data_IF_555901099861
#
_entry.id   IF_555901099861
#
_cell.length_a   1.000
_cell.length_b   1.000
_cell.length_c   1.000
_cell.angle_alpha   90.00
_cell.angle_beta   90.00
_cell.angle_gamma   90.00
#
_symmetry.space_group_name_H-M   'P 1'
#
loop_
_entity.id
_entity.type
_entity.pdbx_description
1 polymer ?
#
# COMPACT_ATOMS: atom_id res chain seq x y z
N UNK A 1 8.11 -14.55 19.93
CA UNK A 1 8.84 -15.25 19.46
C UNK A 1 9.80 -15.88 19.69
N UNK A 2 9.95 -16.82 18.87
CA UNK A 2 11.60 -17.60 18.93
C UNK A 2 12.51 -17.03 18.04
N UNK A 3 13.69 -16.53 17.61
CA UNK A 3 14.41 -15.86 17.02
C UNK A 3 14.50 -16.31 15.74
N UNK A 4 14.21 -18.30 15.52
CA UNK A 4 14.31 -18.96 14.29
C UNK A 4 13.05 -18.48 13.29
N UNK A 5 11.86 -18.03 13.73
CA UNK A 5 10.86 -18.03 12.94
C UNK A 5 10.94 -16.48 11.78
N UNK A 6 12.10 -16.07 12.82
CA UNK A 6 12.26 -14.25 11.91
C UNK A 6 13.05 -14.16 10.71
N UNK A 7 14.15 -15.82 10.97
CA UNK A 7 15.24 -15.97 10.02
C UNK A 7 15.00 -16.23 8.96
N UNK A 8 14.05 -17.67 8.88
CA UNK A 8 13.38 -17.94 7.37
C UNK A 8 12.58 -17.13 6.50
N UNK A 9 12.34 -16.00 7.35
CA UNK A 9 11.36 -15.04 6.77
C UNK A 9 12.22 -13.81 5.83
N UNK A 10 13.28 -13.27 6.96
CA UNK A 10 14.36 -12.38 6.12
C UNK A 10 15.21 -12.80 4.71
N UNK A 11 15.49 -14.04 5.25
CA UNK A 11 16.52 -14.76 4.24
C UNK A 11 15.77 -14.96 2.80
N UNK A 12 14.30 -15.20 2.84
CA UNK A 12 13.62 -15.24 1.36
C UNK A 12 13.33 -13.97 0.97
N UNK A 13 13.41 -12.54 1.21
CA UNK A 13 13.30 -11.77 0.66
C UNK A 13 14.43 -10.35 0.98
N UNK A 14 15.26 -10.97 1.84
CA UNK A 14 16.70 -9.65 2.05
C UNK A 14 18.04 -10.21 1.81
N UNK A 15 18.07 -11.58 1.08
CA UNK A 15 19.18 -12.10 1.24
C UNK A 15 20.44 -12.29 1.90
N UNK A 16 20.41 -11.42 2.81
CA UNK A 16 21.96 -11.39 3.79
C UNK A 16 21.39 -11.14 5.35
N UNK A 17 20.90 -12.68 6.10
CA UNK A 17 20.94 -12.70 7.07
C UNK A 17 22.32 -11.91 8.07
N UNK A 18 23.43 -12.60 7.38
CA UNK A 18 24.89 -12.96 8.33
C UNK A 18 25.36 -11.33 8.98
N UNK A 19 24.52 -10.01 8.60
CA UNK A 19 25.09 -8.97 8.64
C UNK A 19 23.99 -8.54 10.00
N UNK A 20 23.04 -9.29 10.43
CA UNK A 20 22.66 -9.04 11.45
C UNK A 20 22.84 -9.44 12.86
N UNK A 21 24.12 -10.79 13.00
CA UNK A 21 24.11 -11.81 14.20
C UNK A 21 25.02 -10.37 15.05
N UNK A 22 25.68 -9.53 14.33
CA UNK A 22 26.88 -8.80 15.49
C UNK A 22 26.69 -7.47 16.08
N UNK A 23 25.22 -7.09 15.83
CA UNK A 23 24.84 -5.74 16.40
C UNK A 23 23.46 -5.94 17.35
N UNK A 24 23.06 -6.72 18.27
CA UNK A 24 22.55 -7.16 19.25
C UNK A 24 21.10 -6.17 19.50
N UNK A 25 20.28 -6.77 18.67
CA UNK A 25 18.81 -6.19 18.71
C UNK A 25 18.11 -6.97 18.16
N UNK A 26 17.64 -8.16 18.89
CA UNK A 26 16.34 -9.19 18.35
C UNK A 26 14.91 -8.36 18.70
N UNK A 27 14.42 -7.43 18.01
CA UNK A 27 13.00 -6.97 18.11
C UNK A 27 12.76 -5.69 17.11
N UNK A 28 11.71 -5.98 16.52
CA UNK A 28 10.62 -5.11 15.80
C UNK A 28 11.32 -3.56 15.90
N UNK A 29 11.87 -2.81 16.53
CA UNK A 29 12.22 -1.74 16.84
C UNK A 29 14.36 -2.09 15.87
N UNK A 30 14.31 -3.47 16.15
CA UNK A 30 15.96 -3.38 15.61
C UNK A 30 15.87 -3.66 14.06
N UNK A 31 14.79 -4.03 13.35
CA UNK A 31 14.75 -4.24 12.15
C UNK A 31 14.01 -2.68 11.26
N UNK A 32 13.52 -2.27 12.22
CA UNK A 32 12.73 -1.07 11.64
C UNK A 32 14.32 -0.27 11.49
N UNK A 33 15.47 -0.08 12.43
CA UNK A 33 17.05 0.54 12.55
C UNK A 33 18.05 0.03 11.22
N UNK A 34 17.20 -1.75 10.81
CA UNK A 34 18.27 -2.02 9.59
C UNK A 34 17.91 -1.64 8.53
N UNK A 35 16.06 -1.73 8.64
CA UNK A 35 15.89 -1.11 7.05
C UNK A 35 16.28 0.29 6.58
N UNK A 36 15.79 1.01 7.73
CA UNK A 36 15.93 2.13 7.67
C UNK A 36 17.52 2.96 7.49
N UNK A 37 18.68 2.60 8.04
CA UNK A 37 20.05 2.69 7.73
C UNK A 37 20.39 2.13 6.57
N UNK A 38 19.71 0.73 5.38
CA UNK A 38 20.29 0.17 4.40
C UNK A 38 19.80 1.28 3.32
N UNK A 39 18.30 1.72 3.63
CA UNK A 39 17.56 2.58 2.47
C UNK A 39 18.38 4.13 2.16
N UNK A 40 19.12 4.82 3.13
CA UNK A 40 20.41 6.26 3.41
C UNK A 40 21.39 5.27 3.06
N UNK A 41 21.90 4.15 2.56
CA UNK A 41 22.78 3.98 2.04
C UNK A 41 23.50 3.35 0.46
N UNK A 42 22.33 4.03 -0.01
CA UNK A 42 22.04 3.49 -1.82
C UNK A 42 23.08 4.58 -2.05
N UNK A 43 24.29 5.33 -1.75
CA UNK A 43 24.88 6.37 -2.77
C UNK A 43 26.41 5.29 -3.00
N UNK A 44 27.11 5.63 -3.97
CA UNK A 44 28.45 4.58 -4.37
C UNK A 44 29.58 6.07 -3.80
N UNK A 45 29.96 5.37 -2.28
CA UNK A 45 31.11 5.88 -2.13
C UNK A 45 32.54 5.55 -2.67
N UNK A 46 32.95 5.97 -4.03
CA UNK A 46 34.33 6.47 -4.30
C UNK A 46 34.45 6.24 -5.89
N UNK A 47 35.12 7.33 -6.63
CA UNK A 47 36.74 7.42 -6.28
C UNK A 47 36.83 8.88 -6.58
N UNK A 48 37.73 9.41 -5.74
CA UNK A 48 38.70 10.72 -6.31
C UNK A 48 39.54 10.25 -7.28
N UNK A 49 40.69 10.82 -8.03
CA UNK A 49 41.88 11.07 -8.38
C UNK A 49 42.26 11.14 -9.92
N UNK A 50 43.06 12.39 -10.00
CA UNK A 50 43.11 12.74 -11.84
C UNK A 50 43.90 11.68 -12.89
N UNK A 51 44.30 11.91 -13.56
CA UNK A 51 45.07 11.19 -14.86
C UNK A 51 44.42 10.07 -15.18
N UNK A 52 43.60 10.05 -16.48
CA UNK A 52 43.83 9.33 -18.02
C UNK A 52 43.26 9.95 -18.84
N UNK A 53 44.13 10.57 -19.49
CA UNK A 53 43.86 11.08 -20.82
C UNK A 53 43.82 10.07 -21.60
N UNK A 54 43.02 9.52 -22.47
CA UNK A 54 42.99 8.27 -23.33
C UNK A 54 41.47 8.82 -23.88
N UNK A 55 41.71 9.20 -25.25
CA UNK A 55 40.91 9.33 -26.51
C UNK A 55 39.80 7.88 -26.51
N UNK A 56 38.65 8.60 -26.26
CA UNK A 56 37.27 7.57 -26.67
C UNK A 56 36.75 7.14 -28.14
N UNK A 57 37.13 6.09 -28.46
CA UNK A 57 36.70 5.42 -29.76
C UNK A 57 35.35 6.44 -30.34
N UNK A 58 35.26 6.73 -31.74
CA UNK A 58 33.62 7.49 -31.95
C UNK A 58 33.05 6.03 -32.28
N UNK A 59 31.73 6.17 -31.35
CA UNK A 59 30.85 5.44 -31.54
C UNK A 59 30.53 4.81 -29.99
N UNK A 60 30.82 5.46 -28.74
CA UNK A 60 29.84 5.14 -27.99
C UNK A 60 29.17 6.07 -27.54
N UNK A 61 27.42 5.68 -27.34
CA UNK A 61 26.29 6.72 -26.76
C UNK A 61 26.22 6.21 -25.87
N UNK A 62 26.43 7.29 -25.06
CA UNK A 62 26.54 8.23 -24.17
C UNK A 62 24.59 7.71 -23.53
N UNK A 63 23.70 6.50 -23.43
CA UNK A 63 22.48 6.53 -23.04
C UNK A 63 22.38 7.63 -21.53
N UNK A 64 22.04 8.62 -21.73
CA UNK A 64 21.52 9.37 -20.65
C UNK A 64 20.75 8.65 -19.82
N UNK A 65 20.73 8.76 -18.57
CA UNK A 65 19.96 8.41 -17.43
C UNK A 65 18.49 8.71 -18.05
N UNK A 66 17.50 8.15 -18.32
CA UNK A 66 16.37 7.97 -18.90
C UNK A 66 15.48 9.11 -17.49
N UNK A 67 15.05 10.48 -17.38
CA UNK A 67 14.06 11.00 -16.57
C UNK A 67 13.57 10.17 -16.04
N UNK A 68 13.18 10.10 -15.01
CA UNK A 68 11.82 9.30 -14.05
C UNK A 68 10.76 10.18 -13.41
N UNK A 69 9.81 9.86 -14.00
CA UNK A 69 8.75 10.57 -13.31
C UNK A 69 7.40 10.39 -12.70
N UNK A 70 6.81 10.58 -11.52
CA UNK A 70 6.17 9.55 -10.88
C UNK A 70 5.12 10.30 -10.76
N UNK A 71 4.00 9.68 -10.85
CA UNK A 71 2.39 9.87 -11.25
C UNK A 71 1.63 9.48 -10.07
N UNK A 72 0.90 9.76 -9.04
CA UNK A 72 0.02 9.07 -8.41
C UNK A 72 -1.35 9.53 -8.84
N UNK A 73 -1.89 7.85 -9.02
CA UNK A 73 -3.62 8.11 -9.81
C UNK A 73 -4.76 7.43 -8.83
N UNK A 74 -5.88 8.05 -8.33
CA UNK A 74 -6.89 7.46 -7.86
C UNK A 74 -8.14 7.44 -8.89
N UNK A 75 -9.17 7.01 -8.39
CA UNK A 75 -10.34 7.04 -9.24
C UNK A 75 -10.84 9.02 -9.25
N UNK A 76 -11.21 8.87 -7.85
CA UNK A 76 -11.43 10.08 -7.91
C UNK A 76 -11.69 10.71 -6.72
N UNK A 77 -11.54 11.88 -6.30
CA UNK A 77 -11.13 12.86 -4.90
C UNK A 77 -11.89 11.76 -3.76
N UNK A 78 -12.08 10.63 -3.51
CA UNK A 78 -12.39 9.70 -2.51
C UNK A 78 -10.88 9.14 -2.14
N UNK A 79 -10.26 9.40 -3.17
CA UNK A 79 -8.60 8.62 -3.13
C UNK A 79 -8.25 9.79 -2.43
N UNK A 80 -7.77 11.20 -2.41
CA UNK A 80 -7.52 11.76 -2.37
C UNK A 80 -5.91 12.19 -1.31
N UNK A 81 -6.80 12.14 -0.45
CA UNK A 81 -5.68 11.69 0.84
C UNK A 81 -4.83 10.95 0.47
N UNK A 82 -5.35 9.68 0.12
CA UNK A 82 -4.22 8.45 0.47
C UNK A 82 -3.35 8.82 -0.66
N UNK A 83 -3.95 9.29 -1.67
CA UNK A 83 -2.79 9.42 -2.84
C UNK A 83 -1.83 10.80 -2.69
N UNK A 84 -3.11 11.59 -1.71
CA UNK A 84 -1.03 12.67 -1.12
C UNK A 84 -0.42 12.19 -0.02
N UNK A 85 -1.09 11.31 0.62
CA UNK A 85 0.07 10.76 1.41
C UNK A 85 0.81 9.69 1.16
N UNK A 86 0.59 8.73 -0.31
CA UNK A 86 1.55 8.25 -0.52
C UNK A 86 2.63 9.12 -1.70
N UNK A 87 1.55 10.43 -2.29
CA UNK A 87 3.03 11.04 -2.66
C UNK A 87 4.30 11.59 -2.05
N UNK A 88 3.87 12.06 -0.89
CA UNK A 88 4.70 12.23 0.06
C UNK A 88 5.59 11.29 1.40
N UNK A 89 5.46 10.28 0.86
CA UNK A 89 5.94 9.04 1.21
C UNK A 89 6.96 9.41 -0.40
N UNK A 90 6.64 8.36 -1.23
CA UNK A 90 7.35 8.52 -2.37
C UNK A 90 8.48 9.76 -2.45
N UNK A 91 8.13 11.11 -2.22
CA UNK A 91 8.93 12.19 -2.14
C UNK A 91 10.05 12.02 -0.90
N UNK A 92 9.57 11.71 0.28
CA UNK A 92 10.25 11.62 1.24
C UNK A 92 11.56 10.21 1.03
N UNK A 93 10.88 8.89 0.61
CA UNK A 93 12.00 7.83 0.50
C UNK A 93 12.85 7.73 -0.70
N UNK A 94 12.26 9.08 -1.91
CA UNK A 94 13.21 9.11 -3.10
C UNK A 94 14.54 9.92 -2.91
N UNK A 95 14.83 10.78 -1.42
CA UNK A 95 15.82 11.60 -1.24
C UNK A 95 16.26 12.59 -2.03
N UNK A 96 15.60 12.37 -3.06
CA UNK A 96 16.12 13.65 -4.53
C UNK A 96 15.22 15.11 -4.59
N UNK A 97 14.24 14.63 -3.94
CA UNK A 97 13.33 15.78 -3.78
C UNK A 97 12.21 15.72 -5.07
N UNK A 98 12.29 15.16 -6.26
CA UNK A 98 11.64 15.25 -7.35
C UNK A 98 10.19 15.26 -7.05
N UNK A 99 9.70 16.07 -7.90
CA UNK A 99 8.09 16.26 -8.28
C UNK A 99 7.21 15.12 -7.95
N UNK A 100 5.95 14.80 -7.47
CA UNK A 100 5.41 13.74 -7.97
C UNK A 100 3.94 14.15 -7.52
N UNK A 101 3.64 14.33 -9.14
CA UNK A 101 2.28 14.14 -9.89
C UNK A 101 0.72 13.39 -8.97
N UNK A 102 0.19 14.51 -8.80
CA UNK A 102 -0.99 13.32 -8.73
C UNK A 102 -2.36 13.48 -9.47
N UNK A 103 -3.24 12.81 -9.58
CA UNK A 103 -4.42 13.07 -10.93
C UNK A 103 -5.72 12.24 -10.05
N UNK A 104 -6.86 12.70 -10.14
CA UNK A 104 -8.07 11.99 -10.57
C UNK A 104 -8.26 11.57 -11.48
N UNK A 105 -8.75 10.00 -12.26
CA UNK A 105 -8.33 9.54 -13.03
C UNK A 105 -9.67 10.01 -13.82
N UNK A 106 -10.97 10.19 -13.22
CA UNK A 106 -12.71 10.60 -13.63
C UNK A 106 -12.36 12.61 -14.28
N UNK A 107 -11.36 12.85 -13.77
CA UNK A 107 -11.71 14.71 -13.34
C UNK A 107 -9.83 15.02 -14.28
N UNK A 108 -9.22 14.01 -14.52
CA UNK A 108 -7.90 14.12 -15.01
C UNK A 108 -8.05 15.37 -15.63
N UNK A 109 -6.61 16.13 -16.01
CA UNK A 109 -6.06 17.55 -16.69
C UNK A 109 -5.15 17.39 -17.16
N UNK A 110 -5.01 18.09 -18.15
CA UNK A 110 -3.55 18.15 -18.81
C UNK A 110 -1.79 18.61 -17.94
N UNK A 111 -2.55 19.59 -16.87
CA UNK A 111 -1.55 20.20 -15.88
C UNK A 111 -0.98 19.24 -15.08
N UNK A 112 -2.14 18.12 -14.39
CA UNK A 112 -1.99 17.03 -13.50
C UNK A 112 -0.78 16.16 -13.89
N UNK A 113 -0.70 16.00 -15.44
CA UNK A 113 0.42 15.17 -15.67
C UNK A 113 1.76 15.33 -15.81
N UNK A 114 2.97 14.75 -15.47
CA UNK A 114 4.44 15.19 -16.00
C UNK A 114 4.46 15.43 -17.06
N UNK A 115 5.86 16.00 -17.68
CA UNK A 115 6.71 15.71 -18.55
C UNK A 115 6.72 14.59 -19.33
N UNK A 116 6.57 14.51 -20.57
CA UNK A 116 6.11 12.86 -21.55
C UNK A 116 7.60 13.02 -21.95
N UNK A 117 9.21 13.76 -21.82
CA UNK A 117 10.38 13.27 -22.51
C UNK A 117 10.89 11.97 -21.23
N UNK A 118 10.69 11.45 -20.84
CA UNK A 118 11.13 10.13 -20.02
C UNK A 118 10.01 9.08 -19.22
N UNK A 119 10.37 8.15 -18.32
CA UNK A 119 9.47 7.16 -18.14
C UNK A 119 8.44 7.89 -17.31
N UNK A 120 6.96 7.40 -16.91
CA UNK A 120 6.56 7.72 -16.07
C UNK A 120 6.03 6.86 -15.18
N UNK A 121 6.28 6.28 -14.09
CA UNK A 121 5.81 5.45 -13.34
C UNK A 121 4.62 5.96 -12.27
N UNK A 122 3.68 5.00 -12.67
CA UNK A 122 2.36 5.21 -12.08
C UNK A 122 2.09 4.14 -10.88
N UNK A 123 1.68 4.87 -9.89
CA UNK A 123 1.35 4.36 -8.86
C UNK A 123 -0.08 4.60 -8.67
N UNK A 124 -0.69 3.35 -8.80
CA UNK A 124 -2.24 3.54 -9.08
C UNK A 124 -2.77 3.12 -7.50
N UNK A 125 -3.31 4.44 -6.90
CA UNK A 125 -4.09 4.24 -5.63
C UNK A 125 -5.40 3.83 -5.72
N UNK A 126 -5.17 2.57 -5.87
CA UNK A 126 -6.59 1.87 -6.11
C UNK A 126 -6.18 0.21 -5.14
N UNK A 127 -7.70 -0.29 -4.92
CA UNK A 127 -7.29 -1.46 -3.63
C UNK A 127 -7.44 -2.53 -4.37
N UNK A 128 -7.80 -2.45 -5.68
CA UNK A 128 -8.22 -3.72 -6.27
C UNK A 128 -7.26 -3.45 -7.76
N UNK A 129 -6.99 -4.80 -8.22
CA UNK A 129 -6.80 -4.40 -9.90
C UNK A 129 -8.14 -4.61 -10.75
N UNK A 130 -8.25 -4.34 -11.89
CA UNK A 130 -9.78 -3.97 -12.90
C UNK A 130 -9.62 -3.25 -13.67
N UNK A 131 -10.48 -3.15 -14.72
CA UNK A 131 -10.13 -2.52 -16.32
C UNK A 131 -9.82 -1.13 -16.52
N UNK A 132 -10.11 -0.84 -15.22
CA UNK A 132 -10.07 0.53 -14.77
C UNK A 132 -8.87 1.54 -14.80
N UNK A 133 -7.59 0.52 -14.01
CA UNK A 133 -6.20 0.09 -14.04
C UNK A 133 -5.56 -0.45 -15.10
N UNK A 134 -6.00 -1.35 -15.38
CA UNK A 134 -5.14 -2.73 -16.57
C UNK A 134 -5.63 -1.91 -17.90
N UNK A 135 -6.89 -1.20 -18.41
CA UNK A 135 -6.98 -0.58 -19.56
C UNK A 135 -7.30 0.66 -19.56
N UNK A 136 -8.23 1.19 -18.91
CA UNK A 136 -8.91 2.76 -18.86
C UNK A 136 -8.19 3.77 -18.79
N UNK A 137 -7.03 3.27 -17.65
CA UNK A 137 -6.19 4.46 -17.24
C UNK A 137 -4.81 4.82 -18.27
N UNK A 138 -3.99 3.54 -18.51
CA UNK A 138 -3.58 3.47 -19.86
C UNK A 138 -3.88 4.23 -20.92
N UNK A 139 -5.07 4.23 -21.63
CA UNK A 139 -5.60 4.12 -22.48
C UNK A 139 -5.67 6.02 -22.90
N UNK A 140 -6.18 6.58 -21.26
CA UNK A 140 -6.55 7.72 -21.29
C UNK A 140 -5.17 8.54 -21.19
N UNK A 141 -4.34 8.00 -20.44
CA UNK A 141 -3.17 8.49 -20.18
C UNK A 141 -1.71 8.54 -21.77
N UNK A 142 -2.02 7.60 -22.59
CA UNK A 142 -1.99 7.49 -23.81
C UNK A 142 -2.42 8.75 -24.45
N UNK A 143 -3.66 8.38 -24.78
CA UNK A 143 -4.19 10.05 -24.82
C UNK A 143 -4.24 11.32 -24.86
N UNK A 144 -4.03 11.11 -23.56
CA UNK A 144 -3.75 12.96 -23.24
C UNK A 144 -2.01 12.85 -23.66
N UNK A 145 -1.47 12.14 -23.12
CA UNK A 145 0.39 12.37 -23.92
C UNK A 145 1.06 12.66 -25.69
N UNK A 146 -0.31 11.81 -26.24
CA UNK A 146 -0.45 12.08 -27.79
C UNK A 146 -1.01 13.83 -28.16
N UNK A 147 -1.77 14.04 -27.13
CA UNK A 147 -2.18 15.50 -27.63
C UNK A 147 -1.06 16.55 -27.21
N UNK A 148 -0.32 16.27 -26.68
CA UNK A 148 0.88 17.09 -26.68
C UNK A 148 2.10 16.68 -27.39
N UNK A 149 1.95 16.00 -28.09
CA UNK A 149 2.77 15.08 -29.26
C UNK A 149 3.94 14.72 -28.26
N UNK A 150 3.91 13.82 -27.18
CA UNK A 150 4.61 12.65 -26.63
C UNK A 150 4.61 11.51 -26.32
N UNK A 151 4.99 10.80 -26.49
CA UNK A 151 4.88 9.16 -26.17
C UNK A 151 5.99 8.64 -25.04
N UNK A 152 5.26 8.96 -23.86
CA UNK A 152 6.32 8.37 -23.05
C UNK A 152 6.66 7.06 -22.51
N UNK A 153 7.15 6.41 -22.26
CA UNK A 153 7.28 4.87 -21.56
C UNK A 153 6.62 4.82 -20.07
N UNK A 154 5.69 3.76 -20.28
CA UNK A 154 4.98 3.94 -18.76
C UNK A 154 5.16 2.59 -17.92
N UNK A 155 4.89 3.09 -16.72
CA UNK A 155 5.30 1.66 -15.97
C UNK A 155 4.67 1.48 -14.89
N UNK A 156 3.80 0.98 -14.53
CA UNK A 156 2.89 0.64 -13.53
C UNK A 156 3.31 0.04 -12.37
N UNK A 157 3.42 0.74 -11.54
CA UNK A 157 3.22 -0.29 -10.06
C UNK A 157 1.87 -1.04 -9.46
N UNK A 158 1.86 -1.63 -8.85
CA UNK A 158 1.28 -2.65 -7.97
C UNK A 158 0.27 -1.69 -7.37
N UNK A 159 -1.61 -1.90 -7.68
CA UNK A 159 -2.25 -1.31 -6.93
C UNK A 159 -1.95 -0.91 -5.15
N UNK A 160 -2.22 0.17 -4.69
CA UNK A 160 -2.03 0.08 -3.37
C UNK A 160 -2.78 -1.09 -2.40
N UNK A 161 -3.55 -1.71 -2.74
CA UNK A 161 -4.09 -2.75 -1.81
C UNK A 161 -3.62 -4.07 -2.57
N UNK A 162 -2.55 -3.74 -3.32
CA UNK A 162 -1.70 -5.30 -2.94
C UNK A 162 -0.86 -5.02 -2.26
N UNK A 163 -0.23 -4.17 -1.36
CA UNK A 163 0.50 -4.07 0.15
C UNK A 163 1.75 -4.42 -0.13
N UNK A 164 2.63 -3.84 -1.27
CA UNK A 164 3.72 -4.05 -1.29
C UNK A 164 4.48 -2.99 -0.28
N UNK A 165 3.57 -2.13 -0.13
CA UNK A 165 4.65 -1.31 1.33
C UNK A 165 4.50 -2.23 2.44
N UNK A 166 5.29 -2.42 3.06
CA UNK A 166 5.26 -3.57 4.34
C UNK A 166 4.75 -2.25 5.55
N UNK A 167 4.55 -0.88 5.72
CA UNK A 167 4.44 -0.24 6.63
C UNK A 167 2.66 0.02 6.82
N UNK A 168 2.01 0.57 5.71
CA UNK A 168 0.68 0.51 5.66
C UNK A 168 0.26 -1.21 6.32
N UNK A 169 0.23 -1.90 5.82
CA UNK A 169 -0.17 -3.33 6.49
C UNK A 169 0.52 -3.66 8.03
N UNK A 170 1.60 -3.09 8.23
CA UNK A 170 1.76 -3.03 9.72
C UNK A 170 0.86 -2.45 10.48
N UNK A 171 0.91 -1.15 10.31
CA UNK A 171 -0.06 0.11 10.53
C UNK A 171 -1.94 -0.54 10.74
N UNK A 172 -2.16 -0.99 9.72
CA UNK A 172 -3.61 -1.62 9.77
C UNK A 172 -3.21 -3.32 10.97
N UNK A 173 -2.80 -3.53 10.53
CA UNK A 173 -2.58 -5.04 11.53
C UNK A 173 -2.73 -4.50 12.88
N UNK A 174 -1.54 -3.78 13.43
CA UNK A 174 -1.48 -3.35 14.77
C UNK A 174 -2.60 -2.68 15.10
N UNK A 175 -3.47 -2.30 14.66
CA UNK A 175 -4.56 -1.02 14.76
C UNK A 175 -5.73 -2.32 14.69
N UNK A 176 -5.87 -3.39 13.96
CA UNK A 176 -7.14 -4.54 14.15
C UNK A 176 -6.85 -5.33 15.05
N UNK A 177 -5.66 -5.70 15.67
CA UNK A 177 -5.04 -6.48 16.61
C UNK A 177 -5.57 -5.92 18.16
N UNK A 178 -6.02 -4.79 17.94
CA UNK A 178 -6.62 -4.14 19.33
C UNK A 178 -8.62 -4.15 18.92
N UNK A 179 -8.84 -4.26 17.52
CA UNK A 179 -10.33 -4.41 17.91
C UNK A 179 -10.90 -5.79 17.69
N UNK A 180 -9.64 -6.83 17.69
CA UNK A 180 -10.33 -8.56 17.02
C UNK A 180 -10.11 -8.92 19.23
N UNK A 181 -10.75 -8.71 19.80
CA UNK A 181 -10.48 -9.38 20.88
C UNK A 181 -11.53 -10.79 20.73
N UNK A 182 -11.10 -11.72 21.91
CA UNK A 182 -11.63 -13.45 22.01
C UNK A 182 -12.71 -13.01 21.89
N UNK A 183 -13.23 -14.23 20.60
CA UNK A 183 -14.89 -14.30 20.17
C UNK A 183 -15.15 -13.34 19.12
N UNK A 184 -14.33 -12.08 18.87
CA UNK A 184 -14.16 -11.87 17.49
C UNK A 184 -14.00 -12.43 16.11
N UNK A 185 -14.68 -12.23 15.18
CA UNK A 185 -14.52 -12.85 13.88
C UNK A 185 -14.17 -11.30 13.04
N UNK A 186 -13.55 -11.28 11.78
CA UNK A 186 -12.96 -10.35 10.76
C UNK A 186 -13.69 -10.94 9.49
N UNK A 187 -14.23 -10.04 9.26
CA UNK A 187 -14.96 -10.03 7.92
C UNK A 187 -14.24 -9.43 6.48
N UNK A 188 -13.57 -9.46 5.94
CA UNK A 188 -12.80 -8.34 4.97
C UNK A 188 -14.09 -8.44 3.53
N UNK A 189 -14.29 -6.48 3.30
CA UNK A 189 -15.64 -7.02 2.14
C UNK A 189 -15.00 -6.10 1.25
N UNK A 190 -14.90 -6.58 0.21
CA UNK A 190 -13.97 -6.21 -1.18
C UNK A 190 -15.53 -5.91 -2.27
N UNK A 191 -14.81 -5.17 -2.84
CA UNK A 191 -15.82 -4.72 -4.27
C UNK A 191 -16.39 -6.29 -5.00
N UNK A 192 -14.83 -6.81 -5.34
CA UNK A 192 -15.52 -7.75 -6.35
C UNK A 192 -15.30 -7.07 -7.77
N UNK A 193 -15.37 -8.25 -9.17
CA UNK A 193 -15.60 -7.85 -10.46
C UNK A 193 -17.01 -9.35 -11.02
N UNK A 194 -17.59 -8.47 -11.06
CA UNK A 194 -18.62 -9.57 -11.54
C UNK A 194 -18.63 -10.21 -13.19
N UNK A 195 -18.75 -11.10 -13.49
CA UNK A 195 -17.90 -11.60 -14.62
C UNK A 195 -16.84 -11.97 -15.15
N UNK A 196 -15.91 -11.33 -14.11
CA UNK A 196 -14.34 -12.00 -14.28
C UNK A 196 -13.65 -12.48 -12.91
N UNK A 197 -12.14 -13.03 -13.26
CA UNK A 197 -11.78 -13.11 -12.24
C UNK A 197 -11.88 -12.54 -10.81
N UNK A 198 -11.61 -12.87 -10.13
CA UNK A 198 -11.81 -11.83 -8.98
C UNK A 198 -10.07 -11.55 -8.67
N UNK A 199 -10.38 -10.42 -8.35
CA UNK A 199 -8.75 -9.75 -7.97
C UNK A 199 -8.10 -10.09 -6.58
N UNK A 200 -6.65 -10.26 -7.00
CA UNK A 200 -6.14 -11.44 -5.94
C UNK A 200 -6.05 -10.22 -4.74
N UNK A 201 -6.27 -9.06 -4.95
CA UNK A 201 -5.29 -8.09 -3.73
C UNK A 201 -5.84 -8.57 -2.09
N UNK A 202 -7.22 -8.69 -2.24
CA UNK A 202 -8.43 -8.82 -1.06
C UNK A 202 -8.16 -10.18 -0.35
N UNK A 203 -7.77 -11.08 -1.22
CA UNK A 203 -7.52 -12.55 -0.07
C UNK A 203 -6.10 -12.39 -0.38
N UNK A 204 -5.30 -11.69 -0.91
CA UNK A 204 -3.92 -12.12 -0.45
C UNK A 204 -3.61 -11.25 0.72
N UNK A 205 -4.58 -9.81 1.18
CA UNK A 205 -4.55 -9.07 1.60
C UNK A 205 -4.69 -10.08 3.58
N UNK A 206 -6.00 -10.31 3.11
CA UNK A 206 -6.74 -11.68 4.54
C UNK A 206 -5.46 -12.66 4.64
N UNK A 207 -4.99 -13.44 3.79
CA UNK A 207 -3.94 -14.11 3.93
C UNK A 207 -2.83 -13.85 4.67
N UNK A 208 -2.18 -12.21 4.63
CA UNK A 208 -1.03 -12.00 5.17
C UNK A 208 -1.38 -11.82 6.78
N UNK A 209 -2.80 -11.01 6.49
CA UNK A 209 -3.48 -10.69 7.75
C UNK A 209 -3.37 -11.81 8.87
N UNK A 210 -3.80 -13.47 8.22
CA UNK A 210 -3.83 -14.59 8.87
C UNK A 210 -2.45 -15.09 9.25
N UNK A 211 -1.21 -14.92 8.47
CA UNK A 211 -0.11 -15.18 9.14
C UNK A 211 0.60 -14.06 9.81
N UNK A 212 0.15 -13.42 9.99
CA UNK A 212 0.88 -11.75 11.30
C UNK A 212 0.05 -11.49 12.43
N UNK A 213 -1.31 -11.92 12.17
CA UNK A 213 -2.27 -11.68 13.50
C UNK A 213 -2.08 -12.91 14.57
N UNK A 214 -2.17 -12.85 16.00
CA UNK A 214 -1.62 -14.31 16.68
C UNK A 214 -2.93 -13.62 17.67
N UNK A 215 -3.19 -15.02 18.47
CA UNK A 215 -3.62 -16.25 18.24
C UNK A 215 -4.28 -16.70 16.67
N UNK A 216 -3.90 -17.79 16.47
CA UNK A 216 -4.48 -18.17 15.10
C UNK A 216 -5.74 -18.62 15.21
N UNK A 217 -6.46 -18.42 16.28
CA UNK A 217 -7.93 -18.53 16.61
C UNK A 217 -8.70 -17.58 16.04
N UNK A 218 -7.92 -16.18 15.75
CA UNK A 218 -9.21 -15.44 15.22
C UNK A 218 -9.72 -16.11 14.02
N UNK A 219 -11.43 -16.16 14.02
CA UNK A 219 -11.85 -16.48 12.33
C UNK A 219 -11.86 -15.46 11.58
N UNK A 220 -11.58 -15.42 10.27
CA UNK A 220 -11.59 -14.48 9.41
C UNK A 220 -12.13 -14.91 8.04
N UNK A 221 -12.97 -14.37 7.36
CA UNK A 221 -13.26 -14.50 6.25
C UNK A 221 -12.98 -13.44 5.17
N UNK A 222 -13.58 -13.71 3.65
CA UNK A 222 -13.74 -12.80 2.99
C UNK A 222 -14.88 -12.64 2.24
N UNK A 223 -15.82 -11.56 2.14
CA UNK A 223 -16.72 -11.62 0.81
C UNK A 223 -16.70 -10.58 0.02
N UNK A 224 -17.72 -10.50 -1.32
CA UNK A 224 -17.82 -9.46 -2.16
C UNK A 224 -18.98 -9.60 -2.01
N UNK A 225 -19.71 -7.95 -2.47
CA UNK A 225 -21.09 -7.73 -2.96
C UNK A 225 -21.09 -7.82 -4.08
N UNK A 226 -20.51 -7.57 -4.99
CA UNK A 226 -20.47 -8.00 -6.32
C UNK A 226 -20.26 -9.35 -7.63
N UNK A 227 -20.03 -10.66 -6.66
CA UNK A 227 -19.47 -11.96 -6.85
C UNK A 227 -19.79 -12.87 -5.33
N UNK A 228 -19.46 -13.48 -5.65
CA UNK A 228 -19.37 -14.75 -4.64
C UNK A 228 -17.67 -15.02 -4.25
N UNK A 229 -17.30 -15.41 -2.89
CA UNK A 229 -18.59 -15.82 -1.82
C UNK A 229 -19.31 -14.72 -1.48
N UNK A 230 -20.73 -14.05 -1.10
CA UNK A 230 -21.28 -13.13 -0.71
C UNK A 230 -21.35 -13.19 0.82
N UNK A 231 -21.63 -11.71 1.27
CA UNK A 231 -21.52 -11.43 2.64
C UNK A 231 -23.02 -12.68 3.02
N UNK A 232 -24.31 -12.59 2.38
CA UNK A 232 -24.46 -13.41 3.32
C UNK A 232 -24.59 -14.92 3.30
N UNK A 233 -23.76 -15.30 2.32
CA UNK A 233 -22.90 -16.64 2.18
C UNK A 233 -22.09 -16.98 3.55
N UNK A 234 -21.13 -15.52 3.51
CA UNK A 234 -20.11 -15.90 4.33
C UNK A 234 -20.70 -15.63 5.93
N UNK A 235 -21.23 -14.44 6.12
CA UNK A 235 -21.11 -13.83 7.09
C UNK A 235 -22.22 -15.34 8.36
N UNK A 236 -22.81 -16.01 8.38
CA UNK A 236 -23.52 -16.93 9.33
C UNK A 236 -22.43 -18.03 9.18
N UNK A 237 -21.49 -17.99 8.71
CA UNK A 237 -20.39 -19.42 8.75
C UNK A 237 -19.29 -18.80 9.92
N UNK A 238 -19.18 -17.51 10.41
CA UNK A 238 -18.27 -16.62 10.95
C UNK A 238 -18.54 -17.47 12.44
N UNK A 239 -17.26 -17.71 13.16
CA UNK A 239 -17.46 -18.51 14.37
C UNK A 239 -17.59 -17.49 15.68
N UNK A 240 -17.41 -16.10 15.61
CA UNK A 240 -16.91 -14.90 16.31
C UNK A 240 -18.92 -14.63 16.88
N UNK A 241 -19.17 -13.94 17.93
CA UNK A 241 -20.20 -13.57 18.53
C UNK A 241 -20.48 -12.29 18.39
N UNK A 242 -19.15 -11.40 17.89
CA UNK A 242 -18.62 -9.93 17.23
C UNK A 242 -18.11 -10.38 16.28
N UNK A 243 -18.80 -9.72 15.02
CA UNK A 243 -18.11 -9.42 13.49
C UNK A 243 -17.87 -8.32 13.60
N UNK A 244 -16.45 -8.59 13.47
CA UNK A 244 -15.84 -6.76 12.81
C UNK A 244 -15.32 -6.96 11.06
N UNK A 245 -16.38 -5.49 10.74
CA UNK A 245 -16.37 -5.74 8.90
C UNK A 245 -15.03 -4.81 8.43
N UNK A 246 -14.25 -5.16 7.68
CA UNK A 246 -13.11 -4.16 7.11
C UNK A 246 -13.56 -4.21 5.93
N UNK A 247 -13.78 -2.94 5.35
CA UNK A 247 -14.27 -2.97 4.06
C UNK A 247 -12.80 -2.38 3.45
N UNK A 248 -13.06 -3.34 1.98
CA UNK A 248 -11.40 -3.25 1.35
C UNK A 248 -11.40 -2.04 0.21
N UNK A 249 -11.67 -1.04 0.74
CA UNK A 249 -12.05 0.35 -0.25
C UNK A 249 -10.94 1.22 0.37
N UNK A 250 -10.92 2.30 -0.70
CA UNK A 250 -10.25 3.80 -0.52
C UNK A 250 -10.66 4.17 0.47
N UNK A 251 -12.03 4.46 0.54
CA UNK A 251 -12.63 6.02 1.33
C UNK A 251 -14.32 5.27 1.35
N UNK A 252 -14.91 6.84 1.68
CA UNK A 252 -16.17 6.95 2.15
C UNK A 252 -16.91 6.47 0.43
N UNK A 253 -18.27 6.13 0.13
CA UNK A 253 -18.65 6.12 -0.82
C UNK A 253 -20.06 5.20 -0.91
N UNK A 254 -20.82 5.40 -1.99
CA UNK A 254 -21.87 4.52 -2.17
C UNK A 254 -21.59 2.82 -1.69
N UNK A 255 -20.81 2.17 -1.81
CA UNK A 255 -20.57 1.00 -1.41
C UNK A 255 -20.32 1.11 -0.38
N UNK A 256 -19.69 1.61 0.73
CA UNK A 256 -20.01 2.20 2.01
C UNK A 256 -21.29 1.41 2.89
N UNK A 257 -22.25 2.79 1.97
CA UNK A 257 -23.49 2.94 2.36
C UNK A 257 -24.65 1.86 2.25
N UNK A 258 -24.59 1.25 0.88
CA UNK A 258 -25.61 0.20 0.32
C UNK A 258 -25.08 -1.17 0.51
N UNK A 259 -23.98 -1.68 0.19
CA UNK A 259 -23.21 -2.43 0.15
C UNK A 259 -22.50 -3.43 1.30
N UNK A 260 -22.79 -2.90 2.38
CA UNK A 260 -22.13 -3.10 3.58
C UNK A 260 -23.30 -4.54 4.21
N UNK A 261 -23.06 -5.65 5.08
CA UNK A 261 -23.90 -5.85 5.86
C UNK A 261 -25.05 -5.21 6.59
N UNK A 262 -26.23 -5.57 6.74
CA UNK A 262 -26.78 -4.94 7.59
C UNK A 262 -26.95 -5.31 8.96
N UNK A 263 -27.49 -4.39 10.13
CA UNK A 263 -27.83 -4.57 11.46
C UNK A 263 -28.52 -5.81 11.39
N UNK A 264 -29.88 -5.77 10.12
CA UNK A 264 -30.71 -6.94 10.59
C UNK A 264 -30.33 -8.00 9.73
N UNK A 265 -29.07 -8.57 9.01
CA UNK A 265 -28.46 -9.75 8.65
C UNK A 265 -27.92 -9.63 9.98
N UNK A 266 -27.36 -8.96 11.35
CA UNK A 266 -26.41 -9.28 12.33
C UNK A 266 -27.61 -9.99 13.60
N UNK A 267 -28.76 -9.79 13.77
CA UNK A 267 -29.52 -9.96 14.38
C UNK A 267 -30.14 -11.08 14.24
N UNK A 268 -30.75 -11.22 12.82
CA UNK A 268 -31.32 -12.75 12.33
C UNK A 268 -30.12 -13.79 12.62
N UNK A 269 -29.06 -13.46 12.76
CA UNK A 269 -28.02 -14.61 13.01
C UNK A 269 -27.63 -14.55 14.80
N UNK A 270 -27.98 -13.66 15.59
CA UNK A 270 -27.58 -13.23 17.02
C UNK A 270 -26.15 -12.68 17.27
N UNK A 271 -25.62 -12.06 16.57
CA UNK A 271 -24.27 -11.29 16.16
C UNK A 271 -24.36 -10.09 16.52
N UNK A 272 -23.51 -9.64 17.23
CA UNK A 272 -22.71 -8.39 17.04
C UNK A 272 -21.86 -7.63 16.03
N UNK A 273 -22.42 -6.62 15.15
CA UNK A 273 -21.88 -6.27 14.25
C UNK A 273 -21.36 -4.40 14.34
N UNK A 274 -19.80 -4.55 13.84
CA UNK A 274 -19.17 -3.51 14.32
C UNK A 274 -18.56 -3.27 12.28
N UNK A 275 -18.90 -1.93 11.87
CA UNK A 275 -18.22 -1.25 10.37
C UNK A 275 -16.95 -0.61 10.64
N UNK A 276 -15.96 -1.21 10.63
CA UNK A 276 -14.23 -0.30 10.47
C UNK A 276 -14.89 0.71 9.28
N UNK A 277 -14.09 1.80 9.57
CA UNK A 277 -14.01 2.59 8.43
C UNK A 277 -13.05 1.98 6.90
N UNK A 278 -13.42 2.21 5.82
CA UNK A 278 -12.86 1.80 4.69
C UNK A 278 -11.24 1.81 4.63
N UNK A 279 -10.77 0.70 4.67
CA UNK A 279 -9.07 0.22 4.99
C UNK A 279 -7.96 1.56 4.40
N UNK A 280 -8.51 2.17 3.25
CA UNK A 280 -7.78 3.08 3.35
C UNK A 280 -8.10 4.58 4.23
N UNK A 281 -9.12 5.04 4.44
CA UNK A 281 -9.41 5.76 5.28
C UNK A 281 -8.95 5.34 6.74
N UNK A 282 -9.23 4.18 7.30
CA UNK A 282 -8.77 3.07 8.31
C UNK A 282 -6.66 3.64 8.50
N UNK A 283 -6.78 3.23 7.63
CA UNK A 283 -5.00 3.46 7.58
C UNK A 283 -4.61 4.59 7.78
N UNK A 284 -5.28 5.99 7.17
CA UNK A 284 -4.80 6.58 7.43
C UNK A 284 -5.00 7.78 8.72
N UNK A 285 -6.37 7.21 9.31
CA UNK A 285 -6.52 7.51 10.53
C UNK A 285 -5.62 7.04 11.61
N UNK A 286 -5.25 5.63 12.01
CA UNK A 286 -4.22 5.60 12.53
C UNK A 286 -2.44 5.73 12.20
N UNK A 287 -2.26 5.73 10.86
CA UNK A 287 -1.15 6.42 10.62
C UNK A 287 -0.89 7.93 10.96
N UNK A 288 -2.07 8.78 10.81
CA UNK A 288 -2.15 10.40 11.78
C UNK A 288 -1.86 9.52 13.08
N UNK A 289 -2.64 9.11 13.75
CA UNK A 289 -2.71 8.44 15.87
C UNK A 289 -1.16 8.44 16.11
N UNK A 290 -0.45 7.25 15.02
CA UNK A 290 0.81 6.81 14.92
C UNK A 290 2.05 8.22 15.15
N UNK A 291 1.94 8.46 13.71
CA UNK A 291 2.78 10.15 13.60
C UNK A 291 2.38 10.76 14.54
N UNK A 292 1.14 11.53 15.02
CA UNK A 292 0.72 12.47 15.67
C UNK A 292 1.63 12.59 17.23
N UNK A 293 1.60 11.32 17.67
CA UNK A 293 2.07 10.97 18.89
C UNK A 293 3.97 10.97 18.67
N UNK A 294 4.58 10.61 17.58
CA UNK A 294 6.17 11.72 17.30
C UNK A 294 6.51 12.74 17.78
N UNK A 295 5.29 13.60 17.14
CA UNK A 295 5.60 15.42 16.80
C UNK A 295 5.83 15.52 18.81
N UNK A 296 4.67 15.12 19.08
CA UNK A 296 4.51 15.41 20.69
C UNK A 296 5.04 14.85 21.74
N UNK A 297 6.17 13.67 21.34
CA UNK A 297 7.44 12.97 22.28
C UNK A 297 8.60 13.58 22.16
N UNK A 298 8.78 14.45 20.78
CA UNK A 298 10.26 15.08 20.96
C UNK A 298 10.33 16.47 21.70
N UNK A 299 8.83 17.19 22.02
CA UNK A 299 9.05 18.60 22.69
C UNK A 299 8.93 18.09 23.81
N UNK A 300 9.17 16.87 25.05
CA UNK A 300 9.39 16.75 26.06
C UNK A 300 10.65 16.38 26.41
N UNK A 301 11.91 16.74 25.82
CA UNK A 301 13.26 16.19 26.59
C UNK A 301 14.32 16.94 25.99
N UNK A 302 14.09 18.47 25.83
CA UNK A 302 15.20 19.70 25.69
C UNK A 302 14.58 20.51 26.87
N UNK A 303 14.02 20.47 27.97
CA UNK A 303 14.69 21.63 29.60
C UNK A 303 14.63 20.41 30.37
N UNK A 304 16.01 20.26 30.83
CA UNK A 304 16.72 20.17 32.06
C UNK A 304 18.38 20.34 32.03
#
# INVERSE_FOLDING_TARGET
MKISGIKEFFLLYCGEWEAMEGKGGYGIAGIRRFCYKRQACTVPASASGEDAERRLPSGVSLHMPKKIYKLCVSYDEAGAELRQHLADRIKLLGMDGAPVWQASFRDMQADDLPPGDGVVQIYPVFMQSGWTVTEALPEQLSAMYAERGVSPEFEFKPVWGAGEDVMPFLTVRDALGKELEPGTSLLVVAHGVVGKDLPPEPFAFLQKLRAFLWPQETDMALAYFGASPSVEEVFPRLKGNRVVVLPFLIGEGKHMREDMPSPELAEKWGKELEILPPLGTFYLQKAREYWGRERSGISAKTRD
#
